data_IF_845332990460
#
_entry.id   IF_845332990460
#
_cell.length_a   1.000
_cell.length_b   1.000
_cell.length_c   1.000
_cell.angle_alpha   90.00
_cell.angle_beta   90.00
_cell.angle_gamma   90.00
#
_symmetry.space_group_name_H-M   'P 1'
#
loop_
_entity.id
_entity.type
_entity.pdbx_description
1 polymer ?
#
# COMPACT_ATOMS: atom_id res chain seq x y z
N UNK A 1 -6.71 -49.22 -10.81
CA UNK A 1 -7.14 -47.58 -11.78
C UNK A 1 -6.10 -46.45 -10.40
N UNK A 2 -4.87 -45.92 -10.78
CA UNK A 2 -3.91 -45.34 -9.87
C UNK A 2 -4.58 -43.53 -10.87
N UNK A 3 -5.04 -43.27 -9.63
CA UNK A 3 -5.56 -41.62 -9.64
C UNK A 3 -4.42 -40.62 -10.06
N UNK A 4 -4.45 -39.82 -10.96
CA UNK A 4 -3.48 -38.95 -11.30
C UNK A 4 -3.38 -38.15 -10.69
N UNK A 5 -2.23 -37.41 -9.55
CA UNK A 5 -2.15 -36.38 -9.50
C UNK A 5 -2.24 -35.37 -9.95
N UNK A 6 -2.72 -34.50 -10.02
CA UNK A 6 -2.79 -33.16 -10.94
C UNK A 6 -1.83 -32.57 -10.10
N UNK A 7 -0.57 -32.36 -10.98
CA UNK A 7 0.57 -31.28 -10.90
C UNK A 7 0.02 -29.87 -10.84
N UNK A 8 -0.14 -28.94 -9.65
CA UNK A 8 -0.47 -27.75 -9.90
C UNK A 8 0.91 -26.61 -10.00
N UNK A 9 0.91 -26.93 -11.41
CA UNK A 9 2.27 -25.98 -11.64
C UNK A 9 1.81 -24.11 -10.97
N UNK A 10 2.59 -23.33 -11.09
CA UNK A 10 3.00 -22.14 -10.61
C UNK A 10 1.38 -21.31 -10.55
N UNK A 11 0.97 -21.67 -11.85
CA UNK A 11 -0.39 -20.69 -12.43
C UNK A 11 -1.52 -21.07 -10.89
N UNK A 12 -1.87 -22.03 -10.24
CA UNK A 12 -2.63 -21.94 -9.42
C UNK A 12 -2.84 -21.47 -7.68
N UNK A 13 -1.37 -21.38 -7.61
CA UNK A 13 -1.06 -20.37 -6.55
C UNK A 13 -1.46 -19.08 -6.34
N UNK A 14 -2.16 -18.78 -5.52
CA UNK A 14 -2.54 -17.25 -5.06
C UNK A 14 -1.42 -16.25 -4.60
N UNK A 15 -1.61 -15.20 -4.76
CA UNK A 15 -0.55 -14.11 -4.53
C UNK A 15 -0.25 -14.15 -2.89
N UNK A 16 0.48 -13.96 -2.71
CA UNK A 16 1.65 -13.75 -1.20
C UNK A 16 1.01 -12.47 -0.02
N UNK A 17 0.73 -10.91 -1.24
CA UNK A 17 0.53 -10.10 -0.70
C UNK A 17 -0.64 -10.00 -1.75
N UNK A 18 -1.36 -9.17 -0.71
CA UNK A 18 -3.25 -8.89 -2.14
C UNK A 18 -3.31 -7.38 -1.52
N UNK A 19 -3.43 -6.27 -2.16
CA UNK A 19 -3.35 -5.13 -2.38
C UNK A 19 -4.72 -4.69 -2.46
N UNK A 20 -5.73 -4.20 -1.71
CA UNK A 20 -7.29 -3.91 -1.66
C UNK A 20 -6.80 -2.24 -1.95
N UNK A 21 -7.42 -1.65 -3.28
CA UNK A 21 -7.35 -0.08 -2.54
C UNK A 21 -7.72 0.25 -4.14
N UNK A 22 -7.68 1.89 -4.10
CA UNK A 22 -8.33 2.68 -5.27
C UNK A 22 -7.05 2.65 -6.46
N UNK A 23 -7.25 3.14 -7.48
CA UNK A 23 -6.69 2.99 -8.63
C UNK A 23 -7.41 4.14 -9.30
N UNK A 24 -5.86 5.21 -10.15
CA UNK A 24 -6.91 6.28 -10.92
C UNK A 24 -5.65 7.61 -11.06
N UNK A 25 -5.96 8.02 -11.64
CA UNK A 25 -5.16 9.53 -12.13
C UNK A 25 -5.01 10.79 -11.26
N UNK A 26 -3.58 10.79 -10.99
CA UNK A 26 -3.51 11.95 -10.04
C UNK A 26 -2.96 13.14 -10.73
N UNK A 27 -3.41 14.03 -10.30
CA UNK A 27 -3.69 15.82 -11.17
C UNK A 27 -2.50 16.30 -9.67
N UNK A 28 -1.86 16.74 -9.93
CA UNK A 28 -0.82 17.35 -9.47
C UNK A 28 -0.63 18.81 -9.12
N UNK A 29 -0.90 20.14 -8.43
CA UNK A 29 -0.45 21.28 -9.29
C UNK A 29 0.31 21.77 -7.76
N UNK A 30 1.64 21.91 -8.27
CA UNK A 30 2.61 22.89 -7.19
C UNK A 30 3.51 24.19 -7.87
N UNK A 31 2.72 25.33 -7.04
CA UNK A 31 3.20 26.66 -7.83
C UNK A 31 2.84 26.74 -8.97
N UNK A 32 3.30 27.01 -10.00
CA UNK A 32 3.10 27.55 -11.53
C UNK A 32 3.21 25.79 -12.05
N UNK A 33 3.78 24.80 -11.64
CA UNK A 33 3.93 23.40 -12.34
C UNK A 33 2.84 22.35 -12.03
N UNK A 34 2.35 21.46 -12.92
CA UNK A 34 1.28 20.89 -13.40
C UNK A 34 1.77 19.67 -13.64
N UNK A 35 1.19 18.63 -13.07
CA UNK A 35 1.51 16.96 -13.77
C UNK A 35 0.43 15.66 -13.99
N UNK A 36 0.42 14.85 -14.52
CA UNK A 36 -0.74 14.17 -14.40
C UNK A 36 0.31 12.11 -14.02
N UNK A 37 -0.13 12.00 -13.45
CA UNK A 37 0.55 10.61 -12.89
C UNK A 37 -0.44 9.11 -12.90
N UNK A 38 -0.61 8.17 -13.56
CA UNK A 38 -1.06 7.17 -12.75
C UNK A 38 -1.07 7.00 -11.43
N UNK A 39 -1.97 6.95 -10.30
CA UNK A 39 -2.05 6.79 -8.74
C UNK A 39 -2.89 6.19 -8.52
N UNK A 40 -3.17 6.42 -6.80
CA UNK A 40 -4.20 5.93 -5.82
C UNK A 40 -3.48 4.83 -5.31
N UNK A 41 -4.12 4.50 -4.18
CA UNK A 41 -3.13 3.83 -2.78
C UNK A 41 -3.19 2.76 -3.32
N UNK A 42 -4.10 1.88 -3.84
CA UNK A 42 -3.89 0.45 -4.52
C UNK A 42 -2.59 0.54 -5.77
N UNK A 43 -3.02 1.41 -6.35
CA UNK A 43 -1.51 1.31 -7.64
C UNK A 43 -0.19 2.11 -7.24
N UNK A 44 -0.02 2.46 -6.12
CA UNK A 44 1.67 2.48 -5.58
C UNK A 44 1.92 1.70 -4.93
N UNK A 45 1.13 1.34 -3.93
CA UNK A 45 1.48 -0.15 -2.69
C UNK A 45 1.47 -1.54 -4.35
N UNK A 46 0.92 -2.11 -5.17
CA UNK A 46 0.44 -2.77 -6.11
C UNK A 46 1.79 -2.71 -6.67
N UNK A 47 1.92 -1.71 -7.54
CA UNK A 47 3.31 -0.71 -8.79
C UNK A 47 5.22 -1.21 -7.72
N UNK A 48 4.87 -0.94 -6.53
CA UNK A 48 6.22 -1.07 -5.54
C UNK A 48 6.35 -2.71 -5.49
N UNK A 49 5.33 -3.35 -4.62
CA UNK A 49 5.26 -4.93 -4.57
C UNK A 49 5.76 -5.42 -5.85
N UNK A 50 4.80 -5.38 -6.72
CA UNK A 50 4.91 -6.42 -8.01
C UNK A 50 6.58 -6.02 -8.97
N UNK A 51 7.11 -5.16 -8.46
CA UNK A 51 8.38 -5.07 -8.78
C UNK A 51 9.65 -5.55 -8.14
N UNK A 52 9.50 -5.76 -7.02
CA UNK A 52 9.98 -6.92 -6.07
C UNK A 52 9.57 -8.45 -6.08
N UNK A 53 8.13 -8.66 -6.14
CA UNK A 53 7.90 -9.94 -6.08
C UNK A 53 6.73 -10.40 -7.12
N UNK A 54 6.84 -9.80 -8.02
CA UNK A 54 6.50 -10.28 -9.04
C UNK A 54 4.48 -10.25 -8.97
N UNK A 55 4.49 -12.00 -9.69
CA UNK A 55 3.19 -12.57 -9.32
C UNK A 55 2.56 -12.82 -8.12
N UNK A 56 3.17 -12.75 -7.12
CA UNK A 56 3.09 -13.16 -5.67
C UNK A 56 2.45 -11.48 -5.04
N UNK A 57 2.27 -10.27 -6.00
CA UNK A 57 1.12 -9.50 -5.48
C UNK A 57 0.47 -9.62 -5.92
N UNK A 58 -1.04 -9.16 -6.04
CA UNK A 58 -2.29 -9.34 -6.23
C UNK A 58 -2.96 -7.76 -5.86
N UNK A 59 -3.89 -7.31 -6.96
CA UNK A 59 -3.98 -5.96 -6.76
C UNK A 59 -5.72 -6.26 -6.97
N UNK A 60 -6.94 -6.19 -5.96
CA UNK A 60 -8.17 -5.77 -6.21
C UNK A 60 -8.54 -4.28 -6.22
N UNK A 61 -9.39 -4.08 -6.89
CA UNK A 61 -9.36 -2.49 -7.63
C UNK A 61 -11.13 -2.78 -8.33
N UNK A 62 -11.55 -1.54 -7.90
CA UNK A 62 -12.46 -1.28 -9.48
C UNK A 62 -12.15 -0.18 -10.45
N UNK A 63 -11.77 -0.05 -11.70
CA UNK A 63 -11.50 0.76 -12.98
C UNK A 63 -12.88 1.14 -13.88
N UNK A 64 -12.34 2.42 -14.05
CA UNK A 64 -12.92 2.71 -15.77
C UNK A 64 -12.14 1.85 -16.60
N UNK A 65 -12.98 2.00 -17.73
CA UNK A 65 -12.78 1.46 -19.25
C UNK A 65 -11.54 2.73 -19.33
N UNK A 66 -11.14 4.07 -19.20
CA UNK A 66 -10.40 4.88 -19.28
C UNK A 66 -9.06 4.39 -18.77
N UNK A 67 -8.64 3.18 -18.19
CA UNK A 67 -7.65 3.45 -17.37
C UNK A 67 -6.78 2.29 -17.73
N UNK A 68 -5.58 2.72 -17.97
CA UNK A 68 -4.32 2.11 -18.53
C UNK A 68 -3.87 0.99 -17.56
N UNK A 69 -3.60 -0.38 -17.70
CA UNK A 69 -3.08 -1.17 -16.54
C UNK A 69 -1.93 -1.90 -16.83
N UNK A 70 -1.50 -1.62 -18.32
CA UNK A 70 -0.01 -2.06 -18.91
C UNK A 70 0.95 -1.88 -17.97
N UNK A 71 0.97 -0.41 -16.87
CA UNK A 71 1.78 -0.56 -15.94
C UNK A 71 1.84 -1.33 -14.98
N UNK A 72 1.00 -2.15 -14.74
CA UNK A 72 1.14 -3.19 -13.16
C UNK A 72 1.31 -4.16 -13.99
N UNK A 73 0.88 -4.51 -15.21
CA UNK A 73 0.91 -5.88 -16.21
C UNK A 73 2.52 -6.38 -16.34
N UNK A 74 3.39 -4.56 -16.75
CA UNK A 74 4.71 -4.89 -16.60
C UNK A 74 5.67 -4.99 -15.59
N UNK A 75 5.12 -4.69 -14.41
CA UNK A 75 5.36 -5.43 -12.73
C UNK A 75 4.81 -6.70 -12.54
N UNK A 76 4.33 -7.50 -13.97
CA UNK A 76 3.82 -8.95 -13.29
C UNK A 76 2.91 -8.65 -12.18
N UNK A 77 1.83 -8.23 -11.85
CA UNK A 77 1.26 -7.63 -10.87
C UNK A 77 -0.18 -8.34 -10.70
N UNK A 78 -0.42 -9.57 -10.46
CA UNK A 78 -1.71 -10.03 -10.21
C UNK A 78 -2.88 -9.39 -10.67
N UNK A 79 -3.81 -8.70 -11.30
CA UNK A 79 -4.91 -8.54 -11.81
C UNK A 79 -6.07 -9.12 -11.89
N UNK A 80 -6.21 -10.17 -11.28
CA UNK A 80 -8.07 -10.93 -11.27
C UNK A 80 -8.55 -10.33 -10.57
N UNK A 81 -8.42 -9.59 -9.47
CA UNK A 81 -8.94 -8.93 -8.84
C UNK A 81 -9.72 -7.72 -8.88
N UNK A 82 -8.66 -7.06 -10.66
CA UNK A 82 -9.58 -5.78 -11.10
C UNK A 82 -10.76 -5.80 -11.60
N UNK A 83 -11.66 -5.27 -11.32
CA UNK A 83 -13.13 -4.90 -12.36
C UNK A 83 -12.74 -3.49 -13.08
N UNK A 84 -12.86 -3.98 -14.58
CA UNK A 84 -13.44 -3.10 -15.78
C UNK A 84 -14.79 -2.78 -15.76
N UNK A 85 -15.23 -1.49 -15.11
CA UNK A 85 -16.66 -1.14 -15.36
C UNK A 85 -16.81 -0.06 -16.40
N UNK A 86 -17.95 0.54 -17.13
CA UNK A 86 -18.39 1.58 -17.26
C UNK A 86 -18.55 2.94 -16.54
N UNK A 87 -17.76 3.59 -16.86
CA UNK A 87 -17.56 4.62 -16.45
C UNK A 87 -15.78 5.48 -15.86
N UNK A 88 -16.20 6.69 -15.28
CA UNK A 88 -14.92 6.80 -15.13
C UNK A 88 -14.23 6.04 -14.12
N UNK A 89 -12.41 6.32 -14.32
CA UNK A 89 -11.99 5.60 -13.11
C UNK A 89 -11.86 7.11 -12.40
N UNK A 90 -11.16 6.57 -10.77
CA UNK A 90 -10.88 7.46 -9.76
C UNK A 90 -9.97 8.27 -10.17
N UNK A 91 -9.88 9.60 -10.33
CA UNK A 91 -9.01 10.91 -10.21
C UNK A 91 -8.83 11.64 -8.70
N UNK A 92 -7.71 11.58 -8.43
CA UNK A 92 -7.30 12.48 -7.22
C UNK A 92 -6.52 13.70 -7.74
N UNK A 93 -7.29 15.58 -7.27
CA UNK A 93 -6.57 16.00 -7.18
C UNK A 93 -5.82 16.54 -5.90
N UNK A 94 -4.29 17.03 -6.03
CA UNK A 94 -3.45 17.47 -5.31
C UNK A 94 -2.72 18.53 -5.43
N UNK A 95 -2.97 19.81 -4.85
CA UNK A 95 -2.19 21.10 -4.98
C UNK A 95 -1.28 20.67 -3.18
N UNK A 96 0.03 21.14 -3.51
CA UNK A 96 1.12 21.40 -2.86
C UNK A 96 0.88 23.12 -2.52
N UNK A 97 1.46 23.66 -1.29
CA UNK A 97 1.49 24.78 -1.18
C UNK A 97 3.14 25.05 -0.86
N UNK A 98 3.44 26.60 -1.03
CA UNK A 98 5.08 26.87 -0.58
C UNK A 98 5.15 26.04 0.99
N UNK A 99 4.58 26.18 1.62
CA UNK A 99 4.71 26.55 3.30
C UNK A 99 4.97 24.93 3.56
N UNK A 100 4.48 23.63 2.95
CA UNK A 100 4.62 21.97 2.47
C UNK A 100 3.34 21.72 2.36
N UNK A 101 2.42 22.35 3.11
CA UNK A 101 1.08 21.85 3.28
C UNK A 101 0.56 21.13 1.72
N UNK A 102 -0.52 20.42 2.13
CA UNK A 102 -1.40 19.78 1.27
C UNK A 102 -2.67 19.95 1.02
N UNK A 103 -3.75 20.59 -0.46
CA UNK A 103 -5.74 19.93 -0.87
C UNK A 103 -5.29 18.78 -1.27
N UNK A 104 -6.27 17.67 -1.12
CA UNK A 104 -6.75 17.00 -1.42
C UNK A 104 -8.41 16.83 -2.07
N UNK A 105 -8.33 16.49 -3.22
CA UNK A 105 -9.82 16.40 -3.54
C UNK A 105 -9.50 15.02 -4.41
N UNK A 106 -10.92 14.48 -4.61
CA UNK A 106 -10.92 12.84 -5.19
C UNK A 106 -12.23 12.46 -5.53
N UNK A 107 -12.72 12.27 -6.48
CA UNK A 107 -13.92 11.33 -7.24
C UNK A 107 -13.47 9.92 -7.91
N UNK A 108 -14.31 9.70 -7.09
CA UNK A 108 -13.80 7.97 -6.91
C UNK A 108 -14.60 7.27 -8.53
N UNK A 109 -15.66 7.95 -9.27
CA UNK A 109 -16.19 7.08 -9.90
C UNK A 109 -16.75 5.86 -10.04
N UNK A 110 -16.04 5.02 -10.79
CA UNK A 110 -16.92 3.46 -10.60
C UNK A 110 -16.26 2.77 -9.53
N UNK A 111 -15.11 3.20 -8.95
CA UNK A 111 -14.57 2.90 -7.16
C UNK A 111 -15.61 3.27 -6.28
N UNK A 112 -16.29 4.35 -5.99
CA UNK A 112 -17.00 4.75 -5.17
C UNK A 112 -17.90 3.73 -4.19
N UNK A 113 -18.32 2.40 -5.28
CA UNK A 113 -18.93 1.46 -4.40
C UNK A 113 -18.22 0.33 -4.11
N UNK A 114 -17.97 -0.16 -3.06
CA UNK A 114 -17.28 -1.74 -2.84
C UNK A 114 -17.65 -2.97 -2.79
N UNK A 115 -17.19 -3.54 -3.86
CA UNK A 115 -17.31 -4.84 -4.59
C UNK A 115 -17.07 -5.64 -4.04
N UNK A 116 -17.04 -6.50 -2.43
CA UNK A 116 -15.97 -7.29 -1.91
C UNK A 116 -16.68 -9.03 -2.54
N UNK A 117 -17.25 -9.11 -3.66
CA UNK A 117 -17.60 -9.69 -4.62
C UNK A 117 -16.84 -10.45 -5.95
N UNK A 118 -16.09 -8.74 -5.62
CA UNK A 118 -14.85 -9.54 -6.85
C UNK A 118 -13.83 -9.43 -6.42
N UNK A 119 -13.40 -10.17 -5.13
CA UNK A 119 -12.55 -10.67 -4.50
C UNK A 119 -11.76 -12.06 -4.76
N UNK A 120 -11.32 -12.41 -6.06
CA UNK A 120 -10.74 -13.78 -6.06
C UNK A 120 -10.69 -14.49 -4.61
N UNK A 121 -11.55 -16.16 -5.14
CA UNK A 121 -11.17 -17.15 -3.91
C UNK A 121 -9.70 -17.50 -3.63
N UNK A 122 -8.82 -17.29 -4.67
CA UNK A 122 -7.27 -18.02 -4.54
C UNK A 122 -6.86 -16.66 -3.82
N UNK A 123 -7.36 -15.39 -3.64
CA UNK A 123 -6.52 -14.49 -2.82
C UNK A 123 -6.65 -14.64 -1.42
N UNK A 124 -7.72 -15.20 -1.14
CA UNK A 124 -7.99 -15.54 0.60
C UNK A 124 -6.94 -16.37 0.88
N UNK A 125 -6.31 -16.98 0.43
CA UNK A 125 -5.22 -17.53 0.63
C UNK A 125 -3.70 -17.27 1.00
N UNK A 126 -3.80 -15.58 0.38
CA UNK A 126 -2.86 -14.78 0.87
C UNK A 126 -2.13 -14.66 2.63
N UNK A 127 -0.75 -14.29 2.43
CA UNK A 127 0.11 -14.16 3.53
C UNK A 127 -0.70 -12.75 4.08
N UNK A 128 -0.37 -11.62 3.42
CA UNK A 128 -0.74 -10.36 3.84
C UNK A 128 -1.86 -10.01 2.88
N UNK A 129 -2.88 -9.02 3.34
CA UNK A 129 -3.64 -8.21 2.87
C UNK A 129 -3.74 -6.84 3.13
N UNK A 130 -3.45 -5.83 2.48
CA UNK A 130 -3.70 -4.45 2.33
C UNK A 130 -4.34 -3.80 1.73
N UNK A 131 -5.13 -2.95 3.26
CA UNK A 131 -6.21 -2.07 2.59
C UNK A 131 -5.66 -0.35 2.39
N UNK A 132 -5.59 -0.45 1.38
CA UNK A 132 -4.92 1.01 0.74
C UNK A 132 -5.87 2.18 1.70
N UNK A 133 -5.68 3.63 1.34
CA UNK A 133 -5.97 4.63 1.86
C UNK A 133 -7.58 4.89 1.54
N UNK A 134 -8.78 4.48 1.94
CA UNK A 134 -10.13 4.95 1.57
C UNK A 134 -11.15 5.43 2.65
N UNK A 135 -12.07 6.07 2.64
CA UNK A 135 -13.01 6.13 3.49
C UNK A 135 -12.92 4.83 4.53
N UNK A 136 -13.30 5.18 5.61
CA UNK A 136 -13.32 4.34 6.42
C UNK A 136 -14.40 3.00 6.81
N UNK A 137 -15.42 3.35 6.56
CA UNK A 137 -16.63 2.60 5.87
C UNK A 137 -16.30 1.71 4.80
N UNK A 138 -15.39 2.09 3.88
CA UNK A 138 -15.17 0.96 3.14
C UNK A 138 -14.21 0.32 3.27
N UNK A 139 -12.77 0.67 4.11
CA UNK A 139 -12.28 -0.33 5.04
C UNK A 139 -12.88 -0.99 6.07
N UNK A 140 -13.72 -0.74 6.61
CA UNK A 140 -14.44 -1.55 7.75
C UNK A 140 -15.22 -2.53 6.79
N UNK A 141 -16.17 -2.34 5.87
CA UNK A 141 -16.74 -3.12 4.73
C UNK A 141 -15.71 -4.66 4.66
N UNK A 142 -14.02 -3.84 3.67
CA UNK A 142 -13.48 -4.53 3.49
C UNK A 142 -12.85 -5.89 4.21
N UNK A 143 -13.14 -5.06 6.04
CA UNK A 143 -13.06 -5.98 7.32
C UNK A 143 -13.68 -7.16 7.50
N UNK A 144 -14.87 -6.96 7.64
CA UNK A 144 -16.03 -7.76 7.49
C UNK A 144 -15.83 -8.78 6.63
N UNK A 145 -16.09 -8.44 5.54
CA UNK A 145 -15.96 -9.50 4.38
C UNK A 145 -14.54 -10.71 4.67
N UNK A 146 -13.44 -10.25 4.75
CA UNK A 146 -12.35 -11.01 4.91
C UNK A 146 -12.38 -12.02 6.06
N UNK A 147 -13.29 -11.21 7.25
CA UNK A 147 -13.85 -12.29 8.69
C UNK A 147 -14.09 -13.19 8.70
N UNK A 148 -15.45 -12.68 7.59
CA UNK A 148 -16.49 -13.50 7.70
C UNK A 148 -16.22 -14.79 6.58
N UNK A 149 -15.22 -14.54 5.36
CA UNK A 149 -14.85 -15.25 4.41
C UNK A 149 -13.39 -16.42 5.21
N UNK A 150 -13.09 -15.89 6.35
CA UNK A 150 -11.79 -17.06 7.14
C UNK A 150 -10.72 -16.54 6.31
N UNK A 151 -10.54 -15.48 5.78
CA UNK A 151 -9.04 -15.18 5.38
C UNK A 151 -8.16 -15.13 6.94
N UNK A 152 -6.93 -15.63 6.39
CA UNK A 152 -5.98 -15.75 7.58
C UNK A 152 -4.68 -14.93 7.30
N UNK A 153 -4.96 -14.08 6.59
CA UNK A 153 -3.54 -13.35 6.03
C UNK A 153 -3.50 -11.99 7.42
N UNK A 154 -2.32 -12.18 7.35
CA UNK A 154 -1.95 -10.45 8.38
C UNK A 154 -2.68 -9.50 7.60
N UNK A 155 -3.59 -8.86 8.04
CA UNK A 155 -4.26 -7.53 7.50
C UNK A 155 -3.75 -6.49 7.57
N UNK A 156 -3.05 -5.41 7.29
CA UNK A 156 -3.01 -4.24 7.18
C UNK A 156 -3.73 -2.93 6.78
N UNK A 157 -3.70 -1.64 7.15
CA UNK A 157 -4.45 -0.91 6.61
C UNK A 157 -3.23 0.86 6.45
N UNK A 158 -4.06 1.70 5.69
CA UNK A 158 -3.14 3.01 5.51
C UNK A 158 -4.47 3.53 5.70
N UNK A 159 -3.93 4.75 6.68
CA UNK A 159 -4.86 6.26 6.83
C UNK A 159 -4.87 7.16 6.48
N UNK A 160 -5.35 7.92 6.11
CA UNK A 160 -5.34 9.49 5.61
C UNK A 160 -5.92 10.71 6.60
N UNK A 161 -5.25 11.36 6.56
CA UNK A 161 -5.26 12.42 7.56
C UNK A 161 -6.60 13.10 7.27
N UNK A 162 -7.27 13.00 5.84
CA UNK A 162 -8.59 14.07 6.00
C UNK A 162 -9.76 13.00 6.90
N UNK A 163 -9.68 11.80 6.22
CA UNK A 163 -10.74 10.71 6.85
C UNK A 163 -10.42 10.47 8.44
N UNK A 164 -9.01 10.49 8.82
CA UNK A 164 -8.73 10.88 10.19
C UNK A 164 -9.37 12.10 10.81
N UNK A 165 -9.24 13.19 10.52
CA UNK A 165 -10.01 14.54 10.50
C UNK A 165 -11.63 14.43 10.63
N UNK A 166 -12.46 14.30 9.84
CA UNK A 166 -13.34 14.12 9.33
C UNK A 166 -14.39 12.52 10.04
N UNK A 167 -13.67 11.79 10.50
CA UNK A 167 -14.14 10.37 11.12
C UNK A 167 -13.43 9.70 11.66
N UNK A 168 -12.82 10.24 12.86
CA UNK A 168 -11.92 9.44 14.18
C UNK A 168 -12.25 8.33 14.43
N UNK A 169 -13.49 8.64 14.84
CA UNK A 169 -14.06 7.27 15.46
C UNK A 169 -13.69 5.63 14.54
N UNK A 170 -14.57 6.16 13.20
CA UNK A 170 -14.78 4.73 12.60
C UNK A 170 -12.88 4.85 11.75
N UNK A 171 -12.31 5.47 11.81
CA UNK A 171 -10.73 5.53 11.67
C UNK A 171 -9.90 4.81 12.26
N UNK A 172 -10.37 4.86 13.99
CA UNK A 172 -10.06 4.17 15.09
C UNK A 172 -10.69 2.55 15.15
N UNK A 173 -11.84 2.26 14.60
CA UNK A 173 -12.19 1.54 14.52
C UNK A 173 -11.62 0.09 13.47
N UNK A 174 -10.81 0.83 12.04
CA UNK A 174 -10.20 0.16 11.35
C UNK A 174 -8.93 -0.30 11.87
N UNK A 175 -8.15 0.72 12.65
CA UNK A 175 -7.31 0.42 13.12
C UNK A 175 -7.05 -0.71 14.58
N UNK A 176 -8.40 -0.59 15.27
CA UNK A 176 -8.74 -1.44 16.09
C UNK A 176 -8.66 -3.30 15.43
N UNK A 177 -9.11 -3.18 13.99
CA UNK A 177 -9.09 -4.40 13.04
C UNK A 177 -8.32 -4.67 12.28
N UNK A 178 -7.09 -4.72 12.80
CA UNK A 178 -5.85 -4.59 11.53
C UNK A 178 -4.60 -5.57 11.90
N UNK A 179 -3.92 -6.12 12.05
CA UNK A 179 -2.73 -6.24 12.29
C UNK A 179 -1.29 -5.29 12.43
N UNK A 180 -1.76 -4.75 11.30
CA UNK A 180 -0.50 -3.69 11.57
C UNK A 180 -0.92 -2.35 10.72
N UNK A 181 -0.71 -1.10 11.19
CA UNK A 181 -1.40 0.32 10.74
C UNK A 181 -0.07 0.95 10.08
N UNK A 182 -0.01 1.29 9.05
CA UNK A 182 0.27 2.34 8.46
C UNK A 182 -0.39 4.15 8.36
N UNK A 183 0.51 4.69 9.05
CA UNK A 183 0.04 6.37 9.15
C UNK A 183 1.13 7.78 8.95
N UNK A 184 1.04 8.34 9.00
CA UNK A 184 1.67 9.62 8.85
C UNK A 184 1.93 10.20 10.59
N UNK A 185 2.90 11.04 10.62
CA UNK A 185 2.86 11.46 12.36
C UNK A 185 1.31 12.08 12.04
N UNK A 186 1.33 13.30 11.72
CA UNK A 186 -0.09 13.83 11.47
C UNK A 186 -0.98 13.13 11.81
N UNK A 187 -1.18 12.01 11.46
CA UNK A 187 -2.48 11.02 11.69
C UNK A 187 -2.32 10.58 12.89
N UNK A 188 -1.52 9.68 13.12
CA UNK A 188 -0.95 9.51 14.74
C UNK A 188 -1.44 10.57 16.17
N UNK A 189 -0.79 11.62 15.42
CA UNK A 189 -1.28 13.09 16.33
C UNK A 189 -2.46 12.86 16.58
N UNK A 190 -3.23 13.03 15.08
CA UNK A 190 -4.68 13.24 15.41
C UNK A 190 -5.13 12.43 16.01
N UNK A 191 -5.18 10.80 15.81
CA UNK A 191 -5.84 9.83 16.79
C UNK A 191 -5.50 9.42 18.01
N UNK A 192 -4.41 9.58 18.55
CA UNK A 192 -3.95 9.00 19.78
C UNK A 192 -2.85 10.10 20.21
N UNK A 193 -2.71 11.46 19.87
CA UNK A 193 -2.22 12.52 20.52
C UNK A 193 -2.59 13.24 22.23
N UNK A 194 -3.75 12.50 22.32
CA UNK A 194 -4.16 12.79 23.62
C UNK A 194 -3.95 11.41 24.33
N UNK A 195 -3.02 11.70 25.30
CA UNK A 195 -2.87 10.77 26.42
C UNK A 195 -3.93 10.06 26.88
N UNK A 196 -4.91 10.52 27.00
CA UNK A 196 -6.11 9.62 27.37
C UNK A 196 -6.86 9.15 27.07
N UNK A 197 -6.38 8.48 25.39
CA UNK A 197 -7.04 7.51 24.73
C UNK A 197 -6.16 6.71 24.38
N UNK A 198 -6.49 5.22 24.48
CA UNK A 198 -5.66 4.28 24.26
C UNK A 198 -4.96 4.48 23.13
N UNK A 199 -3.65 3.82 23.07
CA UNK A 199 -3.11 3.24 21.47
C UNK A 199 -3.67 1.80 21.09
N UNK A 200 -3.34 1.74 19.75
CA UNK A 200 -3.99 0.55 19.15
C UNK A 200 -2.66 -0.86 19.77
N UNK A 201 -3.94 -1.71 19.96
CA UNK A 201 -2.58 -2.91 20.00
C UNK A 201 -1.20 -3.50 19.11
N UNK A 202 -2.06 -3.00 18.00
CA UNK A 202 -1.43 -3.43 16.46
C UNK A 202 0.06 -2.77 16.41
N UNK A 203 0.74 -3.55 15.72
CA UNK A 203 1.97 -2.69 15.39
C UNK A 203 2.07 -1.60 14.74
N UNK A 204 2.31 -0.10 14.29
CA UNK A 204 2.57 0.85 13.66
C UNK A 204 3.60 0.99 13.15
N UNK A 205 3.70 1.25 11.84
CA UNK A 205 4.16 2.16 10.90
C UNK A 205 3.93 3.39 10.62
N UNK A 206 5.05 4.54 11.59
CA UNK A 206 4.36 6.13 11.03
C UNK A 206 5.04 6.79 10.51
N UNK A 207 4.59 6.93 9.51
CA UNK A 207 5.87 8.14 7.99
C UNK A 207 6.01 9.14 8.85
N UNK A 208 7.33 9.40 8.10
CA UNK A 208 8.03 10.87 8.86
C UNK A 208 8.49 12.04 8.14
N UNK A 209 7.80 11.86 6.60
CA UNK A 209 8.68 12.16 5.60
C UNK A 209 10.27 11.88 5.63
N UNK A 210 11.01 13.85 5.55
CA UNK A 210 12.20 13.37 5.46
C UNK A 210 13.11 12.58 6.48
N UNK A 211 11.89 12.60 7.72
CA UNK A 211 13.10 11.88 9.33
C UNK A 211 12.87 10.59 9.53
N UNK A 212 12.14 10.27 8.09
CA UNK A 212 12.06 8.36 7.55
C UNK A 212 10.84 7.51 7.96
N UNK A 213 11.05 6.95 9.25
CA UNK A 213 9.66 6.05 9.78
C UNK A 213 10.18 5.52 10.93
N UNK A 214 8.83 4.87 12.11
CA UNK A 214 9.12 4.88 13.30
C UNK A 214 8.52 3.38 12.71
N UNK A 215 9.06 2.16 13.34
CA UNK A 215 7.73 1.06 14.01
C UNK A 215 8.03 1.20 15.43
N UNK A 216 6.49 1.17 15.97
CA UNK A 216 5.62 0.98 17.23
C UNK A 216 5.10 -0.40 17.11
N UNK A 217 6.34 -1.30 18.24
CA UNK A 217 5.74 -2.35 18.47
C UNK A 217 5.35 -2.85 19.83
N UNK A 218 4.76 -3.05 20.70
CA UNK A 218 4.36 -3.16 21.61
C UNK A 218 4.95 -2.22 22.89
N UNK A 219 4.52 -0.91 21.97
CA UNK A 219 4.56 0.49 22.82
C UNK A 219 6.58 1.12 22.30
N UNK A 220 7.27 0.42 21.96
CA UNK A 220 8.71 -0.07 21.61
C UNK A 220 8.81 0.80 20.77
N UNK A 221 9.24 1.99 20.26
CA UNK A 221 9.95 2.56 19.06
C UNK A 221 10.99 2.08 18.55
N UNK A 222 11.32 1.96 17.27
CA UNK A 222 12.63 1.70 16.37
C UNK A 222 12.62 2.87 15.31
N UNK A 223 13.62 3.63 15.46
CA UNK A 223 13.49 4.99 14.33
C UNK A 223 14.39 3.81 12.97
N UNK A 224 13.92 4.18 11.48
CA UNK A 224 14.79 4.11 10.69
C UNK A 224 14.50 5.56 9.48
N UNK A 225 15.69 5.82 10.36
CA UNK A 225 16.29 7.48 9.12
C UNK A 225 16.09 7.40 7.66
N UNK A 226 15.38 8.47 7.02
CA UNK A 226 15.53 8.85 5.45
C UNK A 226 17.05 8.44 4.98
N UNK A 227 17.67 8.53 3.91
CA UNK A 227 18.39 9.33 3.17
C UNK A 227 18.02 10.41 2.50
N UNK A 228 19.00 11.18 2.65
CA UNK A 228 18.36 12.95 2.56
C UNK A 228 17.94 12.84 0.70
N UNK A 229 16.94 13.00 0.36
CA UNK A 229 16.42 12.89 -1.22
C UNK A 229 16.54 14.29 -1.57
N UNK A 230 16.74 14.31 -2.80
CA UNK A 230 16.15 15.28 -3.66
C UNK A 230 14.94 15.47 -4.04
N UNK A 231 14.28 16.49 -3.64
CA UNK A 231 12.68 16.63 -3.74
C UNK A 231 12.30 16.95 -5.36
N UNK A 232 11.68 16.10 -5.63
CA UNK A 232 10.48 16.55 -6.96
C UNK A 232 9.29 16.32 -6.54
N UNK A 233 9.03 15.22 -6.39
CA UNK A 233 6.88 14.75 -6.00
C UNK A 233 7.56 13.76 -4.65
N UNK A 234 6.68 13.97 -3.46
CA UNK A 234 6.59 12.85 -2.30
C UNK A 234 5.08 12.64 -2.51
N UNK A 235 4.56 12.52 -3.61
CA UNK A 235 3.03 12.30 -3.68
C UNK A 235 3.19 11.13 -3.64
N UNK A 236 2.47 9.85 -3.30
CA UNK A 236 2.79 8.42 -3.19
C UNK A 236 3.54 7.87 -2.54
N UNK A 237 4.87 8.33 -1.98
CA UNK A 237 5.81 7.77 -1.28
C UNK A 237 5.48 7.17 -0.14
N UNK A 238 4.23 7.46 0.66
CA UNK A 238 3.94 6.48 1.85
C UNK A 238 3.66 5.21 1.18
N UNK A 239 2.93 5.50 0.29
CA UNK A 239 2.14 3.91 -0.51
C UNK A 239 3.28 3.03 -0.81
N UNK A 240 4.42 3.83 -1.95
CA UNK A 240 5.71 2.82 -1.98
C UNK A 240 6.13 2.00 -0.79
N UNK A 241 6.25 2.99 0.25
CA UNK A 241 6.52 2.36 1.75
C UNK A 241 6.14 1.29 2.16
N UNK A 242 4.57 1.31 2.10
CA UNK A 242 4.10 0.54 2.30
C UNK A 242 4.12 -0.90 1.42
N UNK A 243 4.12 -0.71 -0.03
CA UNK A 243 4.20 -1.93 -0.90
C UNK A 243 5.60 -2.33 -0.43
N UNK A 244 6.68 -2.00 -0.55
CA UNK A 244 7.97 -2.46 -0.42
C UNK A 244 8.05 -3.56 0.95
N UNK A 245 7.56 -2.37 2.13
CA UNK A 245 7.47 -3.16 3.32
C UNK A 245 7.23 -4.50 3.16
N UNK A 246 6.05 -4.53 2.88
CA UNK A 246 4.94 -5.57 2.54
C UNK A 246 5.46 -6.41 1.80
N UNK A 247 6.26 -6.12 0.70
CA UNK A 247 6.74 -7.59 -0.36
C UNK A 247 7.60 -7.91 0.14
N UNK A 248 8.99 -7.34 1.20
CA UNK A 248 10.19 -7.86 1.28
C UNK A 248 9.57 -8.64 2.90
N UNK A 249 8.18 -8.37 3.57
CA UNK A 249 7.67 -9.11 4.34
C UNK A 249 7.29 -10.31 4.20
N UNK A 250 6.54 -10.22 2.91
CA UNK A 250 6.29 -11.45 2.46
C UNK A 250 7.23 -12.82 1.78
N UNK A 251 8.61 -12.07 1.62
CA UNK A 251 9.84 -12.80 1.58
C UNK A 251 10.72 -13.31 2.75
N UNK A 252 9.68 -12.71 3.78
CA UNK A 252 10.43 -13.55 5.36
C UNK A 252 11.21 -12.07 6.00
N UNK A 253 11.35 -11.03 5.14
CA UNK A 253 12.63 -10.56 5.72
C UNK A 253 12.43 -9.82 7.28
N UNK A 254 12.93 -9.47 8.44
CA UNK A 254 12.59 -9.40 9.42
C UNK A 254 12.12 -7.78 9.73
N UNK A 255 11.46 -7.61 9.93
CA UNK A 255 10.21 -6.08 10.25
C UNK A 255 11.39 -4.81 9.85
N UNK A 256 12.47 -4.76 10.87
CA UNK A 256 13.05 -3.74 10.96
C UNK A 256 14.07 -3.66 9.71
N UNK A 257 14.62 -4.51 8.91
CA UNK A 257 15.33 -4.62 7.53
C UNK A 257 14.52 -4.30 6.47
N UNK A 258 12.89 -4.67 6.48
CA UNK A 258 11.90 -4.98 5.01
C UNK A 258 11.41 -3.00 5.67
N UNK A 259 11.23 -2.33 7.18
CA UNK A 259 11.65 -1.03 6.86
C UNK A 259 12.62 -0.15 6.80
N UNK A 260 14.12 -0.34 6.67
CA UNK A 260 14.99 -0.11 6.44
C UNK A 260 14.90 0.12 4.69
N UNK A 261 14.48 -0.70 4.04
CA UNK A 261 14.43 -0.80 2.89
C UNK A 261 13.31 0.25 2.04
N UNK A 262 11.95 -0.05 2.74
CA UNK A 262 11.11 0.39 2.32
C UNK A 262 10.92 2.17 2.62
N UNK A 263 11.84 2.63 4.01
CA UNK A 263 12.51 4.17 4.18
C UNK A 263 13.25 4.40 2.72
N UNK A 264 14.05 3.49 2.47
CA UNK A 264 14.76 3.33 1.20
C UNK A 264 14.10 4.39 -0.06
N UNK A 265 13.14 2.71 -0.16
CA UNK A 265 12.40 3.12 -1.40
C UNK A 265 11.66 4.35 -1.50
N UNK A 266 11.06 4.54 -0.31
CA UNK A 266 10.07 5.78 -0.41
C UNK A 266 10.86 7.27 -0.59
N UNK A 267 12.32 7.51 -0.32
CA UNK A 267 12.76 8.82 -0.44
C UNK A 267 13.24 8.67 -1.71
N UNK A 268 13.36 7.83 -2.71
CA UNK A 268 13.79 7.85 -4.27
C UNK A 268 12.64 7.76 -5.19
N UNK A 269 11.70 7.64 -4.95
CA UNK A 269 10.06 8.02 -5.24
C UNK A 269 10.31 9.38 -5.15
N UNK A 270 10.74 9.63 -4.15
CA UNK A 270 10.98 11.42 -4.05
C UNK A 270 11.62 12.37 -4.73
N UNK A 271 12.79 11.60 -5.51
CA UNK A 271 13.06 12.38 -6.38
C UNK A 271 12.51 12.36 -8.15
N UNK A 272 11.17 11.92 -8.38
CA UNK A 272 10.92 11.73 -9.57
C UNK A 272 9.52 12.23 -9.40
N UNK A 273 8.99 12.78 -10.83
CA UNK A 273 7.07 13.09 -10.40
C UNK A 273 6.48 11.25 -10.50
N UNK A 274 5.60 11.01 -9.64
CA UNK A 274 4.97 10.52 -9.34
C UNK A 274 5.33 9.14 -8.92
N UNK A 275 5.24 7.65 -8.76
CA UNK A 275 6.07 6.46 -8.27
C UNK A 275 5.99 5.45 -9.06
N UNK A 276 6.63 5.92 -10.13
CA UNK A 276 6.88 5.01 -11.37
C UNK A 276 8.13 5.40 -12.17
N UNK A 277 8.83 6.62 -11.84
CA UNK A 277 9.90 7.62 -11.98
C UNK A 277 11.52 5.60 -11.98
N UNK A 278 12.24 6.82 -12.38
CA UNK A 278 14.11 5.66 -12.96
C UNK A 278 14.61 5.57 -11.43
N UNK A 279 14.17 6.55 -10.51
CA UNK A 279 15.01 6.48 -9.61
C UNK A 279 14.33 6.07 -8.67
N UNK A 280 13.46 5.34 -8.82
CA UNK A 280 12.25 4.68 -7.88
C UNK A 280 12.74 3.08 -8.29
N UNK A 281 12.44 2.85 -9.53
CA UNK A 281 13.06 1.85 -10.17
C UNK A 281 14.47 1.67 -10.04
N UNK A 282 15.34 2.15 -10.57
CA UNK A 282 16.81 1.91 -9.57
C UNK A 282 16.85 1.10 -8.66
N UNK A 283 16.29 1.73 -7.36
CA UNK A 283 16.74 1.66 -5.69
C UNK A 283 15.51 0.01 -5.83
N UNK A 284 14.66 0.03 -6.50
CA UNK A 284 13.52 -1.71 -6.19
C UNK A 284 14.24 -2.45 -6.92
N UNK A 285 15.64 -2.06 -8.32
CA UNK A 285 16.29 -3.23 -8.53
C UNK A 285 17.24 -3.39 -7.32
N UNK A 286 18.29 -2.08 -7.05
CA UNK A 286 19.06 -2.66 -5.83
C UNK A 286 18.50 -3.63 -4.85
N UNK A 287 17.70 -3.28 -4.28
CA UNK A 287 17.06 -3.63 -2.97
C UNK A 287 16.67 -5.46 -3.63
N UNK A 288 15.75 -5.93 -5.00
CA UNK A 288 16.05 -6.91 -5.08
C UNK A 288 17.67 -7.85 -5.47
N UNK A 289 18.09 -7.04 -5.81
CA UNK A 289 19.67 -7.44 -5.69
C UNK A 289 20.36 -7.56 -4.33
N UNK A 290 19.75 -6.98 -3.35
CA UNK A 290 20.94 -7.21 -2.31
C UNK A 290 19.92 -8.24 -1.60
N UNK A 291 18.49 -8.20 -1.76
CA UNK A 291 17.65 -9.18 -0.90
C UNK A 291 17.99 -10.62 -1.21
N UNK A 292 18.31 -10.74 -2.40
CA UNK A 292 18.44 -12.21 -3.31
C UNK A 292 19.56 -12.52 -2.95
N UNK A 293 20.78 -12.08 -2.43
CA UNK A 293 22.19 -12.53 -2.23
C UNK A 293 21.80 -12.97 -0.65
N UNK A 294 20.97 -12.31 0.53
CA UNK A 294 21.22 -12.80 1.47
C UNK A 294 20.01 -14.06 1.60
N UNK A 295 19.95 -14.99 1.12
CA UNK A 295 19.63 -16.61 1.09
C UNK A 295 19.48 -17.23 2.52
N UNK A 296 20.39 -16.51 3.73
CA UNK A 296 20.20 -16.74 4.76
C UNK A 296 18.67 -17.28 5.73
N UNK A 297 17.99 -16.20 5.38
CA UNK A 297 16.28 -15.95 5.88
C UNK A 297 15.28 -16.82 6.28
N UNK A 298 15.30 -17.80 5.32
CA UNK A 298 14.46 -19.36 5.40
C UNK A 298 14.54 -20.07 6.35
N UNK A 299 14.10 -19.07 7.46
CA UNK A 299 13.90 -20.15 8.86
C UNK A 299 12.39 -20.39 9.02
N UNK A 300 12.22 -21.69 8.58
CA UNK A 300 11.23 -22.26 9.39
C UNK A 300 9.64 -22.02 9.40
N UNK A 301 9.44 -22.56 8.15
CA UNK A 301 7.62 -22.91 8.54
C UNK A 301 7.17 -24.11 9.52
#
# INVERSE_FOLDING_TARGET
>A
MRGAEVNGGPEGRGPELVVVGHVGTSIVHAGAVSWTATGGSGYAVAASAGALIGRRAGLVATVGRDFDLAPLRSRQVDLDGVTELPGPSAKLWVRQYDDGSRSFSAELGVAEVVRTGTFPARFLDACYVHLGTAPPDQQLTWLEYLHERGCRAHISADMFGHYVATYPTASREVCDGVDLIFMTQAEYDGLYGDAQLPVPKAPLIVKRGPSGARLIVDGHPQEVEAPVPQLVDTTGGGEVLAGVFLALRADGLPERLALKYAVRAAASSAADYGVTGSHLAAELEAIRCETAGSGEYSVGR
#
